data_IF_271680526121
#
_entry.id   IF_271680526121
#
_cell.length_a   1.000
_cell.length_b   1.000
_cell.length_c   1.000
_cell.angle_alpha   90.00
_cell.angle_beta   90.00
_cell.angle_gamma   90.00
#
_symmetry.space_group_name_H-M   'P 1'
#
loop_
_entity.id
_entity.type
_entity.pdbx_description
1 polymer ?
#
# COMPACT_ATOMS: atom_id res chain seq x y z
N UNK A 1 -0.24 -18.24 -0.35
CA UNK A 1 -0.31 -16.57 -0.27
C UNK A 1 0.32 -15.81 -1.23
N UNK A 2 0.04 -14.29 -0.93
CA UNK A 2 0.51 -13.66 -2.67
C UNK A 2 1.59 -12.90 -1.80
N UNK A 3 2.51 -12.25 -2.48
CA UNK A 3 3.42 -11.16 -2.27
C UNK A 3 2.72 -9.80 -2.80
N UNK A 4 2.44 -8.71 -2.30
CA UNK A 4 1.83 -7.15 -2.41
C UNK A 4 2.61 -6.34 -2.28
N UNK A 5 2.96 -5.27 -2.99
CA UNK A 5 3.33 -4.24 -2.72
C UNK A 5 2.19 -3.24 -2.44
N UNK A 6 2.46 -2.57 -1.04
CA UNK A 6 1.50 -1.60 -0.66
C UNK A 6 2.03 -0.61 -0.40
N UNK A 7 1.41 0.67 -0.94
CA UNK A 7 2.00 2.11 -0.96
C UNK A 7 0.78 3.05 0.12
N UNK A 8 1.33 3.59 1.16
CA UNK A 8 0.70 5.12 1.71
C UNK A 8 1.45 6.40 0.92
N UNK A 9 0.71 6.95 0.52
CA UNK A 9 0.40 7.90 0.16
C UNK A 9 0.98 9.05 0.78
N UNK A 10 2.22 10.13 0.59
CA UNK A 10 2.25 11.37 1.51
C UNK A 10 0.90 11.78 2.59
N UNK A 11 1.64 12.90 3.36
CA UNK A 11 0.23 13.75 4.30
C UNK A 11 1.11 15.00 4.67
N UNK A 12 1.01 15.95 3.76
CA UNK A 12 0.99 17.30 4.47
C UNK A 12 -0.57 17.47 5.12
N UNK A 13 -0.31 18.23 5.99
CA UNK A 13 -1.61 18.80 6.53
C UNK A 13 -2.25 19.86 5.14
N UNK A 14 -1.72 20.54 4.19
CA UNK A 14 -1.69 20.56 3.13
C UNK A 14 -1.87 20.12 1.67
N UNK A 15 -1.96 19.14 1.41
CA UNK A 15 -1.36 18.29 -0.13
C UNK A 15 -0.77 17.22 0.22
N UNK A 16 -0.36 16.90 -1.27
CA UNK A 16 0.70 15.74 -1.65
C UNK A 16 1.74 16.09 -1.91
N UNK A 17 2.54 16.83 -0.86
CA UNK A 17 4.22 16.94 -0.90
C UNK A 17 4.83 16.47 -0.17
N UNK A 18 4.97 15.33 0.48
CA UNK A 18 5.03 14.21 1.04
C UNK A 18 5.80 13.01 0.43
N UNK A 19 6.70 12.96 1.42
CA UNK A 19 7.36 11.49 0.25
C UNK A 19 6.36 10.05 0.86
N UNK A 20 6.21 9.50 -0.10
CA UNK A 20 4.86 8.16 -0.22
C UNK A 20 6.07 7.01 0.62
N UNK A 21 5.51 6.37 1.45
CA UNK A 21 6.16 5.31 2.05
C UNK A 21 5.64 3.90 0.95
N UNK A 22 6.38 2.89 0.66
CA UNK A 22 6.77 1.65 0.08
C UNK A 22 6.29 0.84 1.09
N UNK A 23 6.05 -0.70 0.72
CA UNK A 23 6.49 -2.22 1.39
C UNK A 23 6.17 -2.79 0.20
N UNK A 24 6.49 -4.35 1.04
CA UNK A 24 6.74 -5.36 0.05
C UNK A 24 6.25 -6.45 1.57
N UNK A 25 5.15 -7.14 0.68
CA UNK A 25 3.91 -7.54 1.97
C UNK A 25 3.80 -9.03 1.82
N UNK A 26 3.65 -10.05 2.59
CA UNK A 26 3.53 -11.43 2.03
C UNK A 26 2.05 -11.17 2.94
N UNK A 27 0.69 -11.98 2.43
CA UNK A 27 -0.36 -11.97 2.65
C UNK A 27 -1.21 -12.84 2.27
N UNK A 28 -2.34 -13.27 2.97
CA UNK A 28 -3.51 -14.52 2.65
C UNK A 28 -4.22 -13.29 1.36
N UNK A 29 -4.62 -12.49 1.76
CA UNK A 29 -4.89 -11.21 0.66
C UNK A 29 -4.40 -10.20 1.03
N UNK A 30 -5.15 -9.13 0.02
CA UNK A 30 -4.80 -7.49 0.19
C UNK A 30 -5.12 -6.62 1.32
N UNK A 31 -6.37 -7.38 2.27
CA UNK A 31 -6.81 -6.81 3.28
C UNK A 31 -5.97 -6.84 4.35
N UNK A 32 -5.46 -8.38 4.20
CA UNK A 32 -4.61 -8.51 5.42
C UNK A 32 -2.96 -8.04 5.69
N UNK A 33 -2.61 -7.99 3.64
CA UNK A 33 -1.93 -7.11 3.40
C UNK A 33 -1.91 -5.41 4.19
N UNK A 34 -3.39 -4.77 4.14
CA UNK A 34 -3.77 -3.73 4.93
C UNK A 34 -3.25 -3.57 6.27
N UNK A 35 -3.86 -4.67 6.81
CA UNK A 35 -3.95 -4.37 8.40
C UNK A 35 -2.48 -4.51 9.00
N UNK A 36 -1.77 -5.47 8.54
CA UNK A 36 0.03 -5.15 8.66
C UNK A 36 0.38 -3.92 8.25
N UNK A 37 0.37 -3.34 7.41
CA UNK A 37 0.67 -1.95 7.07
C UNK A 37 0.43 -1.17 7.92
N UNK A 38 -1.23 -1.01 8.08
CA UNK A 38 -1.59 0.38 8.81
C UNK A 38 -1.34 0.30 10.56
N UNK A 39 -1.31 -1.40 10.94
CA UNK A 39 -0.93 -1.96 12.69
C UNK A 39 0.55 -1.17 12.57
N UNK A 40 1.75 -1.20 11.16
CA UNK A 40 2.83 -0.59 11.43
C UNK A 40 2.90 0.98 11.66
N UNK A 41 1.99 1.68 10.50
CA UNK A 41 1.84 2.93 10.51
C UNK A 41 1.60 3.23 11.98
N UNK A 42 0.49 2.96 12.38
CA UNK A 42 -0.41 3.19 13.75
C UNK A 42 0.88 3.61 14.52
N UNK A 43 1.77 3.17 15.17
CA UNK A 43 3.17 3.34 15.67
C UNK A 43 3.78 4.28 15.55
N UNK A 44 3.68 5.39 14.22
CA UNK A 44 4.55 5.88 13.73
C UNK A 44 3.82 7.30 14.46
N UNK A 45 4.58 8.62 14.24
CA UNK A 45 4.27 9.91 14.54
C UNK A 45 3.12 10.21 13.37
N UNK A 46 1.95 10.57 13.58
CA UNK A 46 0.87 10.66 12.19
C UNK A 46 1.75 12.24 11.88
N UNK A 47 2.38 13.23 12.47
CA UNK A 47 3.24 14.18 11.28
C UNK A 47 3.76 13.84 10.53
N UNK A 48 4.33 12.93 10.17
CA UNK A 48 4.98 12.39 8.84
C UNK A 48 4.32 11.24 8.13
N UNK A 49 3.46 10.42 8.39
CA UNK A 49 2.73 9.49 8.10
C UNK A 49 1.57 9.28 8.16
N UNK A 50 0.56 9.16 7.29
CA UNK A 50 -1.15 8.50 7.32
C UNK A 50 -0.82 7.23 7.76
N UNK A 51 -2.01 7.16 9.01
CA UNK A 51 -1.57 5.30 9.60
C UNK A 51 -2.28 5.23 9.15
N UNK A 52 -2.51 4.85 7.33
CA UNK A 52 -2.97 3.72 6.79
C UNK A 52 -2.70 4.15 5.28
N UNK A 53 -2.52 2.64 4.59
CA UNK A 53 -2.11 2.40 3.01
C UNK A 53 -2.84 3.05 2.39
N UNK A 54 -2.62 3.70 1.32
CA UNK A 54 -3.45 4.54 0.10
C UNK A 54 -3.80 2.86 -0.88
N UNK A 55 -3.13 2.35 -1.42
CA UNK A 55 -2.73 1.28 -2.34
C UNK A 55 -2.20 -0.07 -2.44
N UNK A 56 -2.82 -1.34 -3.00
CA UNK A 56 -2.38 -2.42 -2.87
C UNK A 56 -2.31 -2.72 -4.10
N UNK A 57 -1.05 -3.75 -4.34
CA UNK A 57 -1.34 -4.28 -5.72
C UNK A 57 -0.43 -5.56 -5.67
N UNK A 58 -1.30 -6.90 -5.99
CA UNK A 58 -0.53 -8.24 -5.97
C UNK A 58 0.61 -8.78 -7.32
N UNK A 59 1.60 -8.76 -6.66
CA UNK A 59 2.89 -9.05 -7.71
C UNK A 59 2.46 -10.45 -8.13
N UNK A 60 2.24 -11.21 -7.27
CA UNK A 60 1.91 -12.51 -7.40
C UNK A 60 1.71 -13.81 -6.29
N UNK A 61 2.34 -14.96 -6.67
CA UNK A 61 2.16 -15.68 -5.23
C UNK A 61 3.44 -16.15 -4.71
N UNK A 62 3.22 -16.16 -3.13
CA UNK A 62 4.40 -16.12 -2.68
C UNK A 62 4.03 -17.73 -1.94
N UNK A 63 5.60 -18.51 -1.70
CA UNK A 63 5.46 -19.94 -0.82
C UNK A 63 5.75 -19.46 0.71
N UNK A 64 4.63 -18.84 1.24
CA UNK A 64 5.31 -18.23 2.43
C UNK A 64 4.22 -19.49 3.59
N UNK A 65 5.00 -19.58 4.75
CA UNK A 65 4.44 -20.10 6.13
C UNK A 65 3.36 -19.25 6.84
N UNK A 66 3.60 -17.87 6.65
CA UNK A 66 3.21 -16.71 7.58
C UNK A 66 3.08 -15.21 6.78
N UNK A 67 2.51 -14.46 7.57
CA UNK A 67 2.19 -12.95 6.37
C UNK A 67 3.32 -12.22 7.22
N UNK A 68 3.86 -11.56 6.18
CA UNK A 68 5.12 -10.31 7.17
C UNK A 68 5.34 -9.54 5.99
N UNK A 69 6.32 -8.75 6.62
CA UNK A 69 6.59 -7.47 5.62
C UNK A 69 7.72 -8.25 5.42
N UNK A 70 8.26 -8.07 4.10
CA UNK A 70 9.83 -8.36 3.61
C UNK A 70 10.60 -6.90 3.88
N UNK A 71 10.06 -6.09 3.35
CA UNK A 71 10.74 -4.88 3.12
C UNK A 71 9.11 -3.85 3.63
N UNK A 72 9.91 -2.51 3.74
CA UNK A 72 9.40 -1.79 4.77
C UNK A 72 9.42 -1.06 6.10
N UNK A 73 8.90 0.15 6.32
CA UNK A 73 8.36 1.35 5.58
C UNK A 73 9.83 1.94 4.57
N UNK A 74 9.87 1.95 3.38
CA UNK A 74 10.72 2.62 2.25
C UNK A 74 9.94 3.77 2.26
N UNK A 75 10.71 5.06 2.43
CA UNK A 75 10.73 6.70 2.20
C UNK A 75 11.40 6.58 1.23
N UNK A 76 10.97 6.07 -0.08
CA UNK A 76 11.66 7.24 -1.52
C UNK A 76 11.36 6.05 -2.74
N UNK A 77 11.70 6.74 -3.91
CA UNK A 77 11.12 6.42 -5.26
C UNK A 77 11.70 4.45 -5.03
N UNK A 78 11.17 3.39 -4.45
CA UNK A 78 12.19 2.43 -4.46
C UNK A 78 11.53 1.74 -5.73
N UNK A 79 10.28 1.71 -6.12
CA UNK A 79 9.58 1.34 -7.68
C UNK A 79 8.18 2.75 -7.56
N UNK A 80 8.89 3.13 -8.76
CA UNK A 80 7.70 3.91 -9.64
C UNK A 80 6.08 3.40 -9.53
N UNK A 81 4.82 4.19 -9.28
CA UNK A 81 3.53 3.81 -9.24
C UNK A 81 3.35 3.06 -10.22
N UNK A 82 4.37 3.40 -11.65
CA UNK A 82 3.73 1.77 -12.62
C UNK A 82 4.04 1.13 -12.41
N UNK A 83 2.73 0.13 -11.81
CA UNK A 83 2.54 -0.91 -12.23
C UNK A 83 1.82 -1.61 -13.35
N UNK A 84 2.67 -1.27 -14.27
CA UNK A 84 2.59 -1.33 -16.07
C UNK A 84 2.17 -2.72 -16.58
N UNK A 85 1.14 -3.58 -16.99
CA UNK A 85 1.30 -4.79 -16.86
C UNK A 85 1.09 -5.36 -16.22
N UNK A 86 0.03 -4.78 -14.60
CA UNK A 86 -0.28 -5.66 -13.62
C UNK A 86 -1.46 -5.08 -13.97
N UNK A 87 -2.65 -6.71 -14.18
CA UNK A 87 -4.16 -5.88 -14.25
C UNK A 87 -4.86 -5.28 -13.29
N UNK A 88 -5.85 -4.55 -13.27
CA UNK A 88 -6.08 -3.49 -12.67
C UNK A 88 -7.44 -4.53 -11.30
N UNK A 89 -7.61 -5.66 -11.86
CA UNK A 89 -8.37 -6.36 -11.08
C UNK A 89 -7.02 -6.99 -9.79
N UNK A 90 -6.11 -6.82 -9.91
CA UNK A 90 -4.71 -7.03 -8.83
C UNK A 90 -4.65 -5.95 -8.03
N UNK A 91 -5.44 -4.65 -7.92
CA UNK A 91 -4.93 -3.66 -7.81
C UNK A 91 -6.37 -2.81 -7.06
N UNK A 92 -6.35 -2.80 -5.71
CA UNK A 92 -7.07 -2.16 -4.82
C UNK A 92 -6.77 -0.45 -4.00
N UNK A 93 -7.77 0.24 -3.98
CA UNK A 93 -7.68 1.58 -3.30
C UNK A 93 -8.06 2.01 -2.33
N UNK A 94 -7.84 3.04 -1.60
CA UNK A 94 -8.93 3.79 -0.79
C UNK A 94 -8.27 5.06 -0.45
N UNK A 95 -9.75 6.21 -0.24
CA UNK A 95 -9.29 7.69 -0.08
C UNK A 95 -9.05 7.40 1.57
N UNK A 96 -9.83 6.35 2.02
CA UNK A 96 -10.32 7.23 3.40
C UNK A 96 -10.02 5.53 4.16
N UNK A 97 -9.97 5.51 5.35
CA UNK A 97 -10.72 4.27 6.32
C UNK A 97 -11.78 4.09 6.35
N UNK A 98 -13.12 5.03 5.93
CA UNK A 98 -14.28 4.90 6.11
C UNK A 98 -15.05 4.32 4.65
N UNK A 99 -14.60 5.00 3.92
CA UNK A 99 -14.90 4.34 2.65
C UNK A 99 -14.37 2.74 1.86
N UNK A 100 -13.43 2.64 2.49
CA UNK A 100 -12.58 1.57 2.32
C UNK A 100 -12.20 1.07 1.37
N UNK A 101 -11.97 -0.09 0.68
CA UNK A 101 -11.26 -0.52 0.04
C UNK A 101 -12.32 -0.63 -1.77
N UNK A 102 -11.81 -0.09 -2.58
CA UNK A 102 -12.51 -0.62 -4.38
C UNK A 102 -11.36 -1.04 -5.30
N UNK A 103 -11.76 -2.05 -6.03
CA UNK A 103 -10.75 -2.50 -7.41
C UNK A 103 -10.38 -0.49 -7.99
N UNK A 104 -8.89 -0.72 -8.49
CA UNK A 104 -8.61 0.37 -9.31
C UNK A 104 -8.98 0.49 -10.46
N UNK A 105 -9.63 1.74 -11.04
CA UNK A 105 -10.00 1.80 -11.86
C UNK A 105 -9.21 3.40 -12.49
N UNK A 106 -9.08 3.46 -14.11
CA UNK A 106 -8.07 4.41 -14.79
C UNK A 106 -8.08 5.73 -14.45
N UNK A 107 -9.52 6.08 -13.47
CA UNK A 107 -9.57 7.52 -13.00
C UNK A 107 -8.66 7.93 -12.05
N UNK A 108 -7.38 6.76 -11.54
CA UNK A 108 -6.55 7.15 -10.68
C UNK A 108 -5.05 7.50 -11.39
N UNK A 109 -5.21 7.57 -12.76
CA UNK A 109 -3.99 7.70 -13.51
C UNK A 109 -3.72 9.15 -13.91
N UNK A 110 -4.25 9.92 -13.14
CA UNK A 110 -4.11 11.71 -13.57
C UNK A 110 -3.40 12.05 -13.12
#
# INVERSE_FOLDING_TARGET
MNTYYVTRWGNDISGPDEEDASFIVVARNYKSAAELVDSMLTGQKPEVISNFCHRITELGSAHANSEKIILGPVVSRVLYHDDVGIPDNKKWVRDSLEEGWEEFSEYYED
#
